data_IF_053809847902
#
_entry.id   IF_053809847902
#
_cell.length_a   1.000
_cell.length_b   1.000
_cell.length_c   1.000
_cell.angle_alpha   90.00
_cell.angle_beta   90.00
_cell.angle_gamma   90.00
#
_symmetry.space_group_name_H-M   'P 1'
#
loop_
_entity.id
_entity.type
_entity.pdbx_description
1 polymer ?
2 non-polymer ?
3 water ?
#
# COMPACT_ATOMS: atom_id res chain seq x y z
N UNK A 2 -15.44 -0.85 -0.81
CA UNK A 2 -15.29 -2.07 -1.60
C UNK A 2 -14.51 -3.13 -0.83
N UNK A 3 -13.48 -2.71 -0.10
CA UNK A 3 -12.66 -3.67 0.64
C UNK A 3 -13.35 -4.02 1.96
N UNK A 4 -13.50 -5.32 2.17
CA UNK A 4 -14.32 -5.89 3.22
C UNK A 4 -13.53 -6.61 4.31
N UNK A 5 -12.26 -6.90 4.04
CA UNK A 5 -11.41 -7.51 5.06
C UNK A 5 -10.49 -6.45 5.66
N UNK A 6 -10.52 -6.36 6.99
CA UNK A 6 -9.60 -5.49 7.71
C UNK A 6 -8.99 -6.30 8.85
N UNK A 7 -7.86 -5.84 9.35
CA UNK A 7 -7.12 -6.61 10.35
C UNK A 7 -7.62 -6.32 11.76
N UNK A 8 -8.19 -7.34 12.40
CA UNK A 8 -8.66 -7.18 13.78
C UNK A 8 -7.48 -6.91 14.70
N UNK A 9 -7.67 -6.11 15.73
CA UNK A 9 -6.72 -5.82 16.77
C UNK A 9 -5.38 -5.31 16.29
N UNK A 10 -5.42 -4.40 15.32
CA UNK A 10 -4.21 -3.84 14.76
C UNK A 10 -3.43 -3.02 15.78
N UNK A 11 -2.11 -3.19 15.78
CA UNK A 11 -1.27 -2.34 16.63
C UNK A 11 -0.37 -1.49 15.75
N UNK A 12 -0.91 -0.35 15.30
CA UNK A 12 -0.26 0.50 14.32
C UNK A 12 1.13 0.92 14.76
N UNK A 13 1.39 0.92 16.06
CA UNK A 13 2.73 1.33 16.49
C UNK A 13 3.76 0.37 15.90
N UNK A 14 3.44 -0.91 16.05
CA UNK A 14 4.20 -2.06 15.62
C UNK A 14 4.58 -2.04 14.14
N UNK A 15 3.73 -1.52 13.26
CA UNK A 15 4.03 -1.57 11.82
C UNK A 15 5.07 -0.53 11.41
N UNK A 16 5.72 0.10 12.38
CA UNK A 16 6.71 1.10 12.00
C UNK A 16 7.95 0.43 11.42
N UNK A 17 8.70 1.20 10.63
CA UNK A 17 9.93 0.69 10.06
C UNK A 17 10.00 0.64 8.56
N UNK A 18 11.02 -0.08 8.09
CA UNK A 18 11.29 -0.14 6.66
C UNK A 18 10.38 -1.13 5.95
N UNK A 19 9.89 -0.76 4.77
CA UNK A 19 8.97 -1.64 4.05
C UNK A 19 9.33 -1.73 2.57
N UNK A 20 9.10 -2.91 2.00
CA UNK A 20 9.28 -3.13 0.58
C UNK A 20 7.95 -3.39 -0.11
N UNK A 21 7.66 -2.63 -1.16
CA UNK A 21 6.47 -2.89 -1.96
C UNK A 21 6.74 -4.07 -2.90
N UNK A 22 6.58 -5.29 -2.42
CA UNK A 22 6.78 -6.49 -3.21
C UNK A 22 5.88 -6.52 -4.44
N UNK A 23 4.58 -6.29 -4.25
CA UNK A 23 3.62 -6.28 -5.35
C UNK A 23 2.54 -5.21 -5.15
N UNK A 24 1.84 -4.88 -6.23
CA UNK A 24 0.80 -3.88 -6.29
C UNK A 24 -0.30 -4.31 -7.26
N UNK A 25 -1.53 -3.87 -7.00
CA UNK A 25 -2.66 -4.21 -7.86
C UNK A 25 -3.68 -3.09 -7.87
N UNK A 26 -4.32 -2.85 -9.01
CA UNK A 26 -5.35 -1.81 -9.09
C UNK A 26 -6.60 -2.33 -9.78
N UNK A 27 -7.72 -1.62 -9.60
CA UNK A 27 -8.96 -2.07 -10.23
C UNK A 27 -9.01 -1.53 -11.67
N UNK A 28 -8.03 -0.70 -11.99
CA UNK A 28 -7.88 -0.02 -13.26
C UNK A 28 -6.44 -0.03 -13.75
N UNK A 29 -6.22 -0.57 -14.95
CA UNK A 29 -4.88 -0.69 -15.49
C UNK A 29 -4.18 0.66 -15.53
N UNK A 30 -4.99 1.70 -15.71
CA UNK A 30 -4.53 3.08 -15.82
C UNK A 30 -3.85 3.58 -14.55
N UNK A 31 -4.20 2.97 -13.41
CA UNK A 31 -3.64 3.42 -12.14
C UNK A 31 -2.23 2.90 -11.90
N UNK A 32 -1.81 1.94 -12.72
CA UNK A 32 -0.53 1.29 -12.47
C UNK A 32 0.29 1.08 -13.74
N UNK A 33 -0.32 1.14 -14.91
CA UNK A 33 0.33 0.88 -16.19
C UNK A 33 1.69 1.55 -16.30
N UNK A 34 1.75 2.84 -16.61
CA UNK A 34 3.03 3.52 -16.75
C UNK A 34 3.70 3.84 -15.42
N UNK A 35 4.95 4.30 -15.47
CA UNK A 35 5.69 4.59 -14.24
C UNK A 35 5.22 5.89 -13.61
N UNK A 36 4.54 6.72 -14.38
CA UNK A 36 3.94 7.96 -13.90
C UNK A 36 2.47 7.75 -13.54
N UNK A 37 2.04 6.50 -13.56
CA UNK A 37 0.68 6.15 -13.17
C UNK A 37 0.40 6.67 -11.77
N UNK A 38 -0.81 7.14 -11.53
CA UNK A 38 -1.16 7.70 -10.21
C UNK A 38 -0.80 6.79 -9.05
N UNK A 39 -1.43 5.62 -8.93
CA UNK A 39 -1.18 4.86 -7.70
C UNK A 39 0.08 4.02 -7.77
N UNK A 40 1.00 4.37 -8.67
CA UNK A 40 2.24 3.59 -8.75
C UNK A 40 3.27 4.15 -7.78
N UNK A 41 3.14 3.79 -6.51
CA UNK A 41 4.03 4.36 -5.50
C UNK A 41 4.76 3.28 -4.72
N UNK A 42 6.01 3.62 -4.38
CA UNK A 42 6.86 2.67 -3.67
C UNK A 42 7.14 3.14 -2.25
N UNK A 43 6.84 2.25 -1.31
CA UNK A 43 6.92 2.59 0.10
C UNK A 43 8.31 2.36 0.68
N UNK A 44 8.77 3.43 1.32
CA UNK A 44 10.09 3.49 1.94
C UNK A 44 9.99 3.02 3.38
N UNK A 45 9.03 3.60 4.10
CA UNK A 45 8.89 3.23 5.50
C UNK A 45 7.57 3.71 6.11
N UNK A 46 7.05 2.91 7.03
CA UNK A 46 5.84 3.27 7.76
C UNK A 46 6.20 3.92 9.10
N UNK A 47 5.68 5.12 9.33
CA UNK A 47 5.96 5.91 10.52
C UNK A 47 4.70 6.37 11.25
N UNK A 48 4.22 5.54 12.17
CA UNK A 48 3.06 5.85 13.00
C UNK A 48 3.38 6.81 14.15
N UNK A 49 2.61 7.89 14.19
CA UNK A 49 2.71 8.94 15.18
C UNK A 49 2.06 8.54 16.50
N UNK A 50 2.68 9.01 17.58
CA UNK A 50 2.26 8.72 18.95
C UNK A 50 0.78 9.01 19.18
N UNK A 51 0.18 9.98 18.50
CA UNK A 51 -1.27 10.17 18.67
C UNK A 51 -2.04 9.20 17.77
N UNK A 52 -1.33 8.23 17.18
CA UNK A 52 -1.98 7.20 16.40
C UNK A 52 -2.32 7.60 14.98
N UNK A 53 -1.56 8.52 14.39
CA UNK A 53 -1.70 8.88 12.98
C UNK A 53 -0.72 8.04 12.17
N UNK A 54 -0.70 8.14 10.84
CA UNK A 54 0.24 7.30 10.10
C UNK A 54 0.95 8.05 8.98
N UNK A 55 2.16 8.49 9.29
CA UNK A 55 3.09 9.09 8.34
C UNK A 55 3.64 8.04 7.38
N UNK A 56 3.47 8.23 6.08
CA UNK A 56 3.99 7.26 5.12
C UNK A 56 5.04 7.86 4.19
N UNK A 57 6.22 7.23 4.18
CA UNK A 57 7.31 7.58 3.27
C UNK A 57 7.31 6.69 2.04
N UNK A 58 7.35 7.31 0.86
CA UNK A 58 7.35 6.52 -0.37
C UNK A 58 8.07 7.27 -1.49
N UNK A 59 8.34 6.58 -2.58
CA UNK A 59 8.87 7.20 -3.79
C UNK A 59 7.82 7.13 -4.90
N UNK A 60 7.98 8.01 -5.89
CA UNK A 60 7.02 7.95 -6.99
C UNK A 60 7.54 8.78 -8.16
N UNK A 61 7.58 8.13 -9.31
CA UNK A 61 8.03 8.76 -10.54
C UNK A 61 7.18 9.97 -10.91
N UNK A 62 7.88 11.11 -10.99
CA UNK A 62 7.19 12.33 -11.42
C UNK A 62 8.13 13.09 -12.36
N UNK A 63 7.59 13.45 -13.51
CA UNK A 63 8.29 14.12 -14.59
C UNK A 63 9.71 13.61 -14.75
N UNK A 64 9.84 12.38 -15.26
CA UNK A 64 11.12 11.76 -15.53
C UNK A 64 12.09 11.78 -14.37
N UNK A 65 11.63 11.39 -13.18
CA UNK A 65 12.49 11.39 -12.00
C UNK A 65 11.83 10.75 -10.79
N UNK A 66 12.61 9.94 -10.07
CA UNK A 66 12.19 9.30 -8.83
C UNK A 66 12.22 10.31 -7.69
N UNK A 67 11.05 10.67 -7.18
CA UNK A 67 10.96 11.70 -6.15
C UNK A 67 10.34 11.19 -4.86
N UNK A 68 11.10 11.26 -3.77
CA UNK A 68 10.55 10.80 -2.50
C UNK A 68 9.37 11.68 -2.10
N UNK A 69 8.32 11.06 -1.56
CA UNK A 69 7.13 11.79 -1.15
C UNK A 69 6.77 11.44 0.29
N UNK A 70 6.02 12.32 0.93
CA UNK A 70 5.62 12.09 2.31
C UNK A 70 4.12 12.31 2.49
N UNK A 71 3.42 11.21 2.75
CA UNK A 71 1.97 11.27 2.90
C UNK A 71 1.58 11.00 4.34
N UNK A 72 0.47 11.58 4.78
CA UNK A 72 -0.02 11.41 6.14
C UNK A 72 -1.46 10.90 6.17
N UNK A 73 -1.59 9.71 6.75
CA UNK A 73 -2.81 8.98 7.01
C UNK A 73 -3.29 9.25 8.44
N UNK A 74 -4.42 9.93 8.53
CA UNK A 74 -5.08 10.28 9.77
C UNK A 74 -5.93 9.13 10.30
N UNK A 75 -5.71 8.75 11.55
CA UNK A 75 -6.47 7.72 12.24
C UNK A 75 -7.96 8.05 12.25
N UNK A 76 -8.76 6.99 12.23
CA UNK A 76 -10.20 7.07 12.32
C UNK A 76 -10.71 6.18 13.46
N UNK A 77 -12.02 6.18 13.65
CA UNK A 77 -12.63 5.38 14.71
C UNK A 77 -12.17 3.93 14.59
N UNK A 78 -12.08 3.44 13.35
CA UNK A 78 -11.59 2.07 13.18
C UNK A 78 -10.07 2.02 13.09
N UNK A 79 -9.46 1.29 14.01
CA UNK A 79 -8.01 1.18 14.08
C UNK A 79 -7.33 0.86 12.75
N UNK A 80 -7.92 0.08 11.85
CA UNK A 80 -7.24 -0.27 10.61
C UNK A 80 -7.59 0.63 9.43
N UNK A 81 -8.39 1.66 9.67
CA UNK A 81 -8.76 2.57 8.59
C UNK A 81 -8.27 3.99 8.86
N UNK A 82 -7.61 4.57 7.87
CA UNK A 82 -6.97 5.87 7.95
C UNK A 82 -7.44 6.72 6.77
N UNK A 83 -7.35 8.04 6.91
CA UNK A 83 -7.79 8.89 5.81
C UNK A 83 -6.64 9.79 5.36
N UNK A 84 -6.37 9.75 4.06
CA UNK A 84 -5.34 10.63 3.54
C UNK A 84 -5.96 11.99 3.18
N UNK A 85 -5.59 12.95 3.99
CA UNK A 85 -5.88 14.37 3.96
C UNK A 85 -5.79 14.96 2.57
N UNK A 86 -6.81 14.73 1.74
CA UNK A 86 -6.72 15.27 0.38
C UNK A 86 -8.07 15.27 -0.34
N UNK A 87 -7.99 15.71 -1.60
CA UNK A 87 -9.13 15.85 -2.50
C UNK A 87 -9.83 14.50 -2.68
N UNK A 88 -11.15 14.51 -2.77
CA UNK A 88 -11.96 13.31 -2.98
C UNK A 88 -11.93 12.33 -1.81
N UNK A 89 -11.17 12.62 -0.77
CA UNK A 89 -11.05 11.77 0.40
C UNK A 89 -10.81 10.32 0.00
N UNK A 90 -9.66 9.80 0.44
CA UNK A 90 -9.34 8.41 0.12
C UNK A 90 -9.03 7.68 1.42
N UNK A 91 -9.48 6.43 1.50
CA UNK A 91 -9.18 5.64 2.69
C UNK A 91 -7.99 4.72 2.47
N UNK A 92 -7.27 4.47 3.55
CA UNK A 92 -6.17 3.53 3.66
C UNK A 92 -6.55 2.40 4.61
N UNK A 93 -6.66 1.19 4.09
CA UNK A 93 -7.12 0.09 4.94
C UNK A 93 -6.02 -0.94 5.17
N UNK A 94 -5.70 -1.25 6.42
CA UNK A 94 -4.77 -2.37 6.61
C UNK A 94 -5.61 -3.65 6.62
N UNK A 95 -5.32 -4.54 5.67
CA UNK A 95 -6.04 -5.79 5.53
C UNK A 95 -5.50 -6.84 6.48
N UNK A 96 -4.18 -6.83 6.67
CA UNK A 96 -3.57 -7.93 7.42
C UNK A 96 -2.07 -7.76 7.54
N UNK A 97 -1.48 -8.12 8.68
CA UNK A 97 -0.04 -8.02 8.87
C UNK A 97 0.43 -8.82 10.08
N UNK A 98 1.68 -9.28 10.00
CA UNK A 98 2.31 -9.97 11.13
C UNK A 98 3.43 -9.08 11.67
N UNK A 99 3.44 -7.84 11.17
CA UNK A 99 4.28 -6.78 11.69
C UNK A 99 5.76 -6.91 11.36
N UNK A 100 6.24 -8.15 11.27
CA UNK A 100 7.67 -8.40 11.14
C UNK A 100 8.02 -9.13 9.85
N UNK A 101 7.00 -9.49 9.07
CA UNK A 101 7.22 -10.20 7.81
C UNK A 101 6.56 -9.45 6.66
N UNK A 102 5.24 -9.31 6.72
CA UNK A 102 4.50 -8.62 5.68
C UNK A 102 3.44 -7.68 6.24
N UNK A 103 2.81 -6.95 5.33
CA UNK A 103 1.68 -6.07 5.58
C UNK A 103 0.89 -5.87 4.29
N UNK A 104 -0.39 -6.23 4.31
CA UNK A 104 -1.26 -6.00 3.17
C UNK A 104 -2.15 -4.80 3.40
N UNK A 105 -2.03 -3.72 2.63
CA UNK A 105 -3.10 -2.71 2.81
C UNK A 105 -3.51 -2.18 1.43
N UNK A 106 -4.65 -1.49 1.40
CA UNK A 106 -5.21 -0.96 0.18
C UNK A 106 -5.57 0.53 0.30
N UNK A 107 -5.96 1.10 -0.83
CA UNK A 107 -6.41 2.49 -0.87
C UNK A 107 -7.60 2.61 -1.82
N UNK A 108 -8.76 2.95 -1.26
CA UNK A 108 -9.97 3.11 -2.06
C UNK A 108 -10.47 4.55 -1.98
N UNK A 109 -10.95 5.06 -3.12
CA UNK A 109 -11.49 6.41 -3.10
C UNK A 109 -13.01 6.34 -2.89
N UNK A 110 -13.44 6.85 -1.75
CA UNK A 110 -14.84 6.90 -1.36
C UNK A 110 -15.74 7.28 -2.54
N UNK A 111 -17.01 6.93 -2.43
CA UNK A 111 -18.04 7.26 -3.42
C UNK A 111 -17.71 6.69 -4.80
N UNK A 112 -16.80 5.72 -4.85
CA UNK A 112 -16.38 5.11 -6.10
C UNK A 112 -15.19 4.17 -5.89
N UNK A 113 -15.54 2.98 -5.42
CA UNK A 113 -14.61 1.86 -5.27
C UNK A 113 -13.82 1.58 -6.55
N UNK A 114 -14.20 0.54 -7.28
CA UNK A 114 -13.51 0.03 -8.46
C UNK A 114 -13.03 1.11 -9.42
N UNK A 115 -13.65 2.29 -9.45
CA UNK A 115 -13.15 3.40 -10.24
C UNK A 115 -12.11 4.19 -9.43
N UNK A 116 -11.45 3.49 -8.53
CA UNK A 116 -10.40 3.93 -7.64
C UNK A 116 -10.17 2.90 -6.53
N UNK A 117 -9.11 2.12 -6.66
CA UNK A 117 -8.71 1.15 -5.66
C UNK A 117 -7.42 0.45 -6.05
N UNK A 118 -6.50 0.39 -5.09
CA UNK A 118 -5.23 -0.27 -5.36
C UNK A 118 -4.68 -0.88 -4.07
N UNK A 119 -4.05 -2.04 -4.20
CA UNK A 119 -3.50 -2.69 -3.01
C UNK A 119 -2.04 -3.04 -3.15
N UNK A 120 -1.37 -3.17 -2.00
CA UNK A 120 0.04 -3.50 -2.06
C UNK A 120 0.32 -4.69 -1.15
N UNK A 121 1.43 -5.37 -1.41
CA UNK A 121 1.96 -6.35 -0.49
C UNK A 121 3.33 -5.87 0.01
N UNK A 122 3.37 -5.33 1.22
CA UNK A 122 4.56 -4.84 1.90
C UNK A 122 5.35 -5.93 2.62
N UNK A 123 6.65 -5.99 2.33
CA UNK A 123 7.50 -6.91 3.08
C UNK A 123 8.66 -6.14 3.70
N UNK A 124 9.19 -6.71 4.78
CA UNK A 124 10.27 -6.09 5.53
C UNK A 124 11.61 -6.20 4.82
N UNK A 125 11.87 -7.29 4.11
CA UNK A 125 13.14 -7.54 3.44
C UNK A 125 13.00 -7.53 1.92
N UNK A 126 14.09 -7.42 1.17
CA UNK A 126 14.01 -7.39 -0.30
C UNK A 126 13.98 -8.80 -0.88
N UNK A 127 13.35 -9.69 -0.13
CA UNK A 127 13.20 -11.09 -0.47
C UNK A 127 11.78 -11.37 -0.94
N UNK A 128 11.62 -12.16 -2.01
CA UNK A 128 10.20 -12.39 -2.35
C UNK A 128 9.67 -13.50 -1.44
N UNK A 129 8.56 -13.18 -0.78
CA UNK A 129 7.85 -14.01 0.17
C UNK A 129 6.64 -14.70 -0.45
N UNK A 130 6.76 -15.97 -0.82
CA UNK A 130 5.63 -16.61 -1.50
C UNK A 130 4.45 -16.71 -0.55
N UNK A 131 4.76 -16.94 0.72
CA UNK A 131 3.72 -17.01 1.75
C UNK A 131 2.82 -15.78 1.67
N UNK A 132 3.42 -14.61 1.83
CA UNK A 132 2.74 -13.33 1.75
C UNK A 132 1.99 -13.16 0.44
N UNK A 133 2.61 -13.46 -0.69
CA UNK A 133 1.95 -13.32 -2.00
C UNK A 133 0.66 -14.13 -2.03
N UNK A 134 0.73 -15.30 -1.41
CA UNK A 134 -0.48 -16.11 -1.25
C UNK A 134 -1.58 -15.28 -0.60
N UNK A 135 -1.30 -14.72 0.57
CA UNK A 135 -2.30 -13.95 1.31
C UNK A 135 -2.79 -12.76 0.50
N UNK A 136 -1.86 -12.20 -0.27
CA UNK A 136 -2.22 -11.00 -1.03
C UNK A 136 -3.18 -11.37 -2.15
N UNK A 137 -2.89 -12.49 -2.81
CA UNK A 137 -3.75 -12.94 -3.90
C UNK A 137 -5.10 -13.39 -3.37
N UNK A 138 -5.06 -14.10 -2.25
CA UNK A 138 -6.28 -14.55 -1.59
C UNK A 138 -7.22 -13.38 -1.35
N UNK A 139 -6.69 -12.35 -0.70
CA UNK A 139 -7.43 -11.16 -0.31
C UNK A 139 -8.00 -10.43 -1.51
N UNK A 140 -7.25 -10.52 -2.61
CA UNK A 140 -7.64 -9.78 -3.81
C UNK A 140 -8.56 -10.63 -4.67
N UNK A 141 -8.59 -11.92 -4.38
CA UNK A 141 -9.35 -12.88 -5.17
C UNK A 141 -10.78 -12.43 -5.41
N UNK A 142 -11.35 -11.69 -4.47
CA UNK A 142 -12.70 -11.17 -4.61
C UNK A 142 -12.71 -9.83 -5.35
N UNK A 143 -11.74 -8.99 -5.01
CA UNK A 143 -11.66 -7.62 -5.48
C UNK A 143 -11.55 -7.57 -7.00
N UNK A 144 -12.12 -6.55 -7.61
CA UNK A 144 -12.15 -6.44 -9.07
C UNK A 144 -10.92 -5.74 -9.64
N UNK A 145 -9.79 -6.41 -9.52
CA UNK A 145 -8.48 -5.95 -9.93
C UNK A 145 -8.21 -6.27 -11.39
N UNK A 146 -7.45 -5.42 -12.08
CA UNK A 146 -7.24 -5.60 -13.52
C UNK A 146 -5.77 -5.51 -13.91
N UNK A 147 -4.95 -4.88 -13.08
CA UNK A 147 -3.50 -4.93 -13.28
C UNK A 147 -2.81 -5.46 -12.02
N UNK A 148 -1.77 -6.26 -12.17
CA UNK A 148 -1.01 -6.84 -11.06
C UNK A 148 0.48 -6.79 -11.35
N UNK A 149 1.25 -6.16 -10.46
CA UNK A 149 2.69 -6.05 -10.59
C UNK A 149 3.42 -6.80 -9.48
N UNK A 150 4.69 -7.12 -9.73
CA UNK A 150 5.54 -7.82 -8.78
C UNK A 150 7.01 -7.57 -9.10
N UNK A 151 7.81 -7.38 -8.06
CA UNK A 151 9.20 -6.95 -8.26
C UNK A 151 10.19 -8.00 -7.82
N UNK A 152 11.46 -7.80 -8.16
CA UNK A 152 12.46 -8.81 -7.78
C UNK A 152 13.43 -8.16 -6.80
N UNK A 153 14.16 -8.95 -6.04
CA UNK A 153 15.06 -8.41 -5.01
C UNK A 153 15.92 -7.26 -5.53
N UNK A 154 16.37 -7.35 -6.77
CA UNK A 154 17.22 -6.36 -7.41
C UNK A 154 16.49 -5.04 -7.66
N UNK A 155 15.27 -5.10 -8.16
CA UNK A 155 14.46 -3.91 -8.37
C UNK A 155 14.06 -3.27 -7.04
N UNK A 156 14.00 -4.11 -6.01
CA UNK A 156 13.57 -3.70 -4.68
C UNK A 156 14.66 -2.90 -3.96
N UNK A 157 15.91 -3.13 -4.33
CA UNK A 157 17.02 -2.35 -3.78
C UNK A 157 17.29 -1.13 -4.66
N UNK A 158 16.45 -0.90 -5.65
CA UNK A 158 16.55 0.24 -6.54
C UNK A 158 15.53 1.32 -6.21
N UNK A 159 15.90 2.58 -6.37
CA UNK A 159 14.90 3.63 -6.18
C UNK A 159 13.85 3.53 -7.28
N UNK A 160 12.59 3.47 -6.88
CA UNK A 160 11.47 3.42 -7.81
C UNK A 160 11.48 2.09 -8.56
N UNK A 161 12.07 1.10 -7.90
CA UNK A 161 12.16 -0.28 -8.35
C UNK A 161 12.54 -0.32 -9.82
N UNK A 162 13.49 0.55 -10.15
CA UNK A 162 13.98 0.61 -11.52
C UNK A 162 14.83 -0.62 -11.80
X LIG B 1 -1.01 4.16 -0.10
X LIG B 1 -1.31 2.69 0.25
X LIG B 1 -0.80 1.70 -0.76
X LIG B 1 -1.53 1.94 -2.07
X LIG B 1 -1.53 3.40 -2.44
X LIG B 1 -1.17 4.42 -1.61
X LIG B 1 -1.50 5.79 -2.05
X LIG B 1 -0.76 6.78 -2.53
X LIG B 1 -1.03 8.13 -2.95
X LIG B 1 0.01 8.85 -3.42
X LIG B 1 -0.03 10.22 -3.88
X LIG B 1 1.03 10.94 -4.30
X LIG B 1 0.97 12.32 -4.80
X LIG B 1 0.53 12.48 -6.05
X LIG B 1 0.33 13.74 -6.81
X LIG B 1 1.38 14.01 -7.58
X LIG B 1 -2.05 4.99 0.70
X LIG B 1 0.39 4.55 0.41
X LIG B 1 -2.23 3.60 -3.77
X LIG B 1 -2.46 8.65 -2.90
X LIG B 1 1.41 13.41 -3.89
#
# INVERSE_FOLDING_TARGET
LIVTQTMKGLDIQKVAGTWYSLAMAASDISLLDAQSAPLRVYVEELKPTPEGDLEILLQKWENGECAQKKIIAEKTKIPAVFKIDALNENKVLVLDTDYKKYLLFCMENSAEPEQSLACQCLVRTPEVDDEALEKFDKALKALPMHIRLSFNPTQLEEQCHI
RTL C1 C2 C3 C4 C5 C6 C7 C8 C9 C10 C11 C12 C13 C14 C15 O1 C16 C17 C18 C19 C20
#
